data_IF_383809471399
#
_entry.id   IF_383809471399
#
_cell.length_a   1.000
_cell.length_b   1.000
_cell.length_c   1.000
_cell.angle_alpha   90.00
_cell.angle_beta   90.00
_cell.angle_gamma   90.00
#
_symmetry.space_group_name_H-M   'P 1'
#
loop_
_entity.id
_entity.type
_entity.pdbx_description
1 polymer ?
#
# COMPACT_ATOMS: atom_id res chain seq x y z
N UNK A 1 -17.32 -19.04 1.89
CA UNK A 1 -15.92 -19.62 2.32
C UNK A 1 -15.55 -19.11 3.54
N UNK A 2 -15.26 -20.08 4.15
CA UNK A 2 -15.10 -20.07 5.34
C UNK A 2 -14.18 -19.16 5.99
N UNK A 3 -14.59 -18.26 6.89
CA UNK A 3 -13.74 -16.92 7.69
C UNK A 3 -12.37 -17.26 7.74
N UNK A 4 -11.66 -18.55 8.29
CA UNK A 4 -10.76 -18.63 8.35
C UNK A 4 -9.47 -18.79 6.97
N UNK A 5 -10.10 -19.18 5.80
CA UNK A 5 -9.68 -19.11 4.35
C UNK A 5 -9.37 -17.39 4.52
N UNK A 6 -10.47 -17.03 3.92
CA UNK A 6 -10.25 -15.51 3.97
C UNK A 6 -9.58 -14.67 4.82
N UNK A 7 -9.24 -14.65 6.11
CA UNK A 7 -8.27 -13.96 6.83
C UNK A 7 -6.55 -14.52 6.13
N UNK A 8 -6.41 -15.98 6.08
CA UNK A 8 -5.46 -16.16 5.21
C UNK A 8 -4.92 -15.47 3.83
N UNK A 9 -5.95 -15.53 3.17
CA UNK A 9 -5.59 -15.13 1.94
C UNK A 9 -5.57 -13.51 1.90
N UNK A 10 -6.04 -13.08 2.84
CA UNK A 10 -6.08 -11.42 3.20
C UNK A 10 -4.58 -11.06 3.89
N UNK A 11 -4.34 -11.69 4.59
CA UNK A 11 -3.18 -11.37 5.35
C UNK A 11 -1.54 -11.80 4.14
N UNK A 12 -2.08 -12.71 3.25
CA UNK A 12 -0.98 -12.88 2.06
C UNK A 12 -1.60 -11.43 0.92
N UNK A 13 -2.21 -11.16 0.62
CA UNK A 13 -2.42 -10.08 -0.13
C UNK A 13 -2.11 -8.69 0.44
N UNK A 14 -2.60 -8.98 1.55
CA UNK A 14 -1.71 -7.63 2.39
C UNK A 14 0.10 -7.33 2.56
N UNK A 15 0.56 -8.48 2.71
CA UNK A 15 2.14 -8.75 2.60
C UNK A 15 2.58 -8.53 0.71
N UNK A 16 2.20 -8.91 0.23
CA UNK A 16 2.01 -9.04 -0.90
C UNK A 16 2.36 -7.50 -1.86
N UNK A 17 0.62 -6.92 -0.95
CA UNK A 17 0.70 -5.46 -1.70
C UNK A 17 1.92 -4.79 -1.36
N UNK A 18 2.49 -4.85 -0.07
CA UNK A 18 3.09 -3.95 1.01
C UNK A 18 4.51 -4.08 0.28
N UNK A 19 4.97 -5.02 -0.11
CA UNK A 19 6.21 -5.73 -0.72
C UNK A 19 6.08 -4.74 -1.87
N UNK A 20 5.03 -5.17 -3.17
CA UNK A 20 5.05 -4.24 -4.16
C UNK A 20 5.21 -2.67 -4.60
N UNK A 21 3.94 -2.13 -3.41
CA UNK A 21 4.08 -0.85 -3.10
C UNK A 21 5.28 -0.48 -2.59
N UNK A 22 6.26 -0.88 -1.69
CA UNK A 22 7.42 -0.55 -1.11
C UNK A 22 8.57 -0.66 -2.33
N UNK A 23 8.25 -1.34 -3.54
CA UNK A 23 9.37 -1.42 -4.60
C UNK A 23 9.11 -0.33 -5.25
N UNK A 24 7.26 -0.30 -5.69
CA UNK A 24 7.43 1.12 -6.19
C UNK A 24 7.32 2.33 -5.83
N UNK A 25 7.35 2.75 -4.44
CA UNK A 25 7.79 3.60 -3.71
C UNK A 25 9.34 3.71 -3.56
N UNK A 26 10.42 3.14 -3.65
CA UNK A 26 11.71 2.69 -3.82
C UNK A 26 12.51 3.20 -5.46
N UNK A 27 11.30 2.84 -6.65
CA UNK A 27 11.81 3.30 -7.59
C UNK A 27 11.33 4.45 -8.10
N UNK A 28 10.13 4.81 -7.22
CA UNK A 28 10.12 6.46 -7.49
C UNK A 28 10.44 7.14 -6.97
N UNK A 29 11.13 6.67 -5.26
CA UNK A 29 12.33 7.77 -4.68
C UNK A 29 13.31 7.84 -5.52
N UNK A 30 13.81 6.83 -6.02
CA UNK A 30 14.82 7.11 -6.78
C UNK A 30 14.75 7.14 -8.27
N UNK A 31 13.57 7.87 -8.72
CA UNK A 31 13.19 8.72 -10.20
C UNK A 31 13.69 9.54 -10.31
N UNK A 32 14.58 9.90 -11.43
CA UNK A 32 15.32 11.54 -11.27
C UNK A 32 14.64 12.62 -11.32
N UNK A 33 13.04 12.46 -12.18
CA UNK A 33 11.99 13.60 -11.97
C UNK A 33 12.00 13.92 -10.57
N UNK A 34 12.14 12.93 -9.39
CA UNK A 34 12.25 13.70 -7.79
C UNK A 34 13.57 14.12 -7.34
N UNK A 35 14.36 13.47 -7.70
CA UNK A 35 16.04 14.21 -7.75
C UNK A 35 16.74 15.45 -7.69
N UNK A 36 15.95 15.66 -9.33
CA UNK A 36 16.12 16.98 -9.69
C UNK A 36 14.74 18.00 -9.55
N UNK A 37 13.90 17.78 -8.81
CA UNK A 37 12.58 18.56 -8.20
C UNK A 37 13.08 19.27 -7.15
N UNK A 38 12.27 20.01 -6.42
CA UNK A 38 12.31 21.19 -5.16
C UNK A 38 13.02 20.05 -4.01
N UNK A 39 12.98 19.91 -3.13
CA UNK A 39 12.91 19.57 -2.20
C UNK A 39 11.84 19.62 -1.11
N UNK A 40 11.20 20.64 -1.18
CA UNK A 40 9.50 20.58 -0.86
C UNK A 40 8.37 19.73 -1.78
N UNK A 41 9.20 19.40 -3.06
CA UNK A 41 8.28 18.98 -4.21
C UNK A 41 8.01 17.52 -3.05
N UNK A 42 9.71 16.52 -2.98
CA UNK A 42 9.87 15.65 -2.70
C UNK A 42 9.44 15.23 -1.08
N UNK A 43 9.26 16.04 -0.49
CA UNK A 43 8.37 15.79 1.07
C UNK A 43 6.89 15.40 0.70
N UNK A 44 6.35 16.38 -0.19
CA UNK A 44 4.89 16.17 -0.32
C UNK A 44 5.04 14.88 -1.29
N UNK A 45 5.72 14.50 -1.99
CA UNK A 45 5.24 13.35 -2.98
C UNK A 45 5.76 11.90 -1.62
N UNK A 46 6.58 11.92 -0.88
CA UNK A 46 6.91 10.96 -0.14
C UNK A 46 5.68 11.20 1.58
N UNK A 47 5.39 12.41 1.55
CA UNK A 47 4.33 12.42 2.54
C UNK A 47 2.89 11.52 1.86
N UNK A 48 2.35 12.24 0.28
CA UNK A 48 1.39 11.04 -0.43
C UNK A 48 1.58 10.12 -0.66
N UNK A 49 2.54 9.38 -1.10
CA UNK A 49 2.97 8.27 -0.88
C UNK A 49 2.59 7.41 0.20
N UNK A 50 3.11 7.85 1.21
CA UNK A 50 3.20 7.39 3.00
C UNK A 50 1.60 7.56 2.76
N UNK A 51 0.72 7.95 2.42
CA UNK A 51 -0.63 8.42 2.64
C UNK A 51 -1.64 7.13 1.79
N UNK A 52 -1.10 6.96 0.57
CA UNK A 52 -1.72 6.61 -0.65
C UNK A 52 -2.08 4.96 -0.50
N UNK A 53 -1.22 4.45 0.33
CA UNK A 53 -1.21 3.04 1.00
C UNK A 53 -2.19 3.15 1.17
N UNK A 54 -2.80 3.91 2.19
CA UNK A 54 -4.18 3.68 3.09
C UNK A 54 -5.29 3.02 2.23
N UNK A 55 -5.32 3.96 1.91
CA UNK A 55 -6.67 3.75 0.48
C UNK A 55 -6.76 2.27 -0.41
N UNK A 56 -6.21 1.28 -0.82
CA UNK A 56 -6.08 0.23 -1.25
C UNK A 56 -6.21 -0.67 0.14
N UNK A 57 -5.41 -0.49 1.25
CA UNK A 57 -5.87 -1.54 2.38
C UNK A 57 -7.13 -1.04 3.50
N UNK A 58 -7.80 -0.09 3.43
CA UNK A 58 -8.80 0.37 3.96
C UNK A 58 -10.02 -1.00 3.40
N UNK A 59 -10.25 -1.36 1.93
CA UNK A 59 -11.00 -2.34 1.13
C UNK A 59 -10.60 -3.83 1.43
N UNK A 60 -9.54 -3.88 1.56
CA UNK A 60 -8.77 -4.82 2.12
C UNK A 60 -9.16 -5.80 3.62
N UNK A 61 -8.83 -4.94 4.12
CA UNK A 61 -9.14 -5.29 5.62
C UNK A 61 -10.75 -5.37 5.74
N UNK A 62 -11.88 -4.11 5.26
CA UNK A 62 -13.30 -4.39 5.64
C UNK A 62 -13.74 -6.11 4.52
N UNK A 63 -12.95 -6.17 3.52
CA UNK A 63 -12.91 -7.61 2.97
C UNK A 63 -12.99 -8.58 4.09
N UNK A 64 -11.85 -8.90 4.71
CA UNK A 64 -11.44 -9.54 5.89
C UNK A 64 -12.67 -9.79 6.84
N UNK A 65 -12.64 -8.28 6.96
CA UNK A 65 -13.71 -8.22 8.78
C UNK A 65 -15.04 -8.65 8.31
N UNK A 66 -15.24 -8.71 6.86
CA UNK A 66 -17.03 -8.85 6.78
C UNK A 66 -17.57 -10.45 7.34
N UNK A 67 -18.53 -10.55 8.30
CA UNK A 67 -19.05 -11.32 8.94
C UNK A 67 -19.73 -12.17 7.84
N UNK A 68 -19.56 -13.85 7.66
CA UNK A 68 -20.44 -14.63 6.39
C UNK A 68 -21.63 -15.13 7.79
N UNK A 69 -22.82 -14.16 7.31
CA UNK A 69 -23.66 -14.31 7.82
C UNK A 69 -24.53 -16.30 7.20
#
# INVERSE_FOLDING_TARGET
MRMRTRKFIGALVMTGFVVVYALIAMALAQARPVQEAPPALQIVFYAVLGMAWVLPLMPLIRWMQKPDI
#
